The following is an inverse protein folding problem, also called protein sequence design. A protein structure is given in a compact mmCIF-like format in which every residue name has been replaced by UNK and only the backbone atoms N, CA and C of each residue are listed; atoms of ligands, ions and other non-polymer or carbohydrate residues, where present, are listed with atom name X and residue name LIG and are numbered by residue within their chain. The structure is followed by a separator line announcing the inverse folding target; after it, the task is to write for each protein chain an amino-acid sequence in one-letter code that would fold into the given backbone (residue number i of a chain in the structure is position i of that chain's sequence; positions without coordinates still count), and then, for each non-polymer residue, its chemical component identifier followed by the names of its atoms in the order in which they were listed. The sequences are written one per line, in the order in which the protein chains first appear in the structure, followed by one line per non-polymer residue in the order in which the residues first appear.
data_IF_009660610003
#
_entry.id   IF_009660610003
#
_cell.length_a   1.000
_cell.length_b   1.000
_cell.length_c   1.000
_cell.angle_alpha   90.00
_cell.angle_beta   90.00
_cell.angle_gamma   90.00
#
_symmetry.space_group_name_H-M   'P 1'
#
loop_
_entity.id
_entity.type
_entity.pdbx_description
1 polymer ?
#
# COMPACT_ATOMS: atom_id res chain seq x y z
N UNK A 1 -15.52 38.32 -13.37
CA UNK A 1 -13.98 38.53 -13.08
C UNK A 1 -13.59 37.41 -11.67
N UNK A 2 -15.02 37.40 -11.16
CA UNK A 2 -14.93 36.43 -9.69
C UNK A 2 -15.41 35.06 -10.00
N UNK A 3 -15.90 34.76 -10.92
CA UNK A 3 -16.13 33.54 -11.48
C UNK A 3 -15.60 32.87 -12.59
N UNK A 4 -14.64 33.48 -12.96
CA UNK A 4 -13.31 32.92 -13.62
C UNK A 4 -12.35 32.19 -12.66
N UNK A 5 -12.45 33.55 -11.94
CA UNK A 5 -11.20 32.78 -10.48
C UNK A 5 -11.41 31.45 -9.85
N UNK A 6 -12.66 31.70 -9.83
CA UNK A 6 -13.18 30.33 -9.12
C UNK A 6 -13.02 28.66 -10.21
N UNK A 7 -13.71 28.90 -11.18
CA UNK A 7 -13.62 28.06 -12.43
C UNK A 7 -11.75 27.77 -12.43
N UNK A 8 -11.04 28.12 -12.53
CA UNK A 8 -9.88 28.80 -12.35
C UNK A 8 -9.17 27.97 -11.27
N UNK A 9 -9.08 28.30 -9.96
CA UNK A 9 -9.22 27.69 -8.35
C UNK A 9 -9.63 26.45 -8.89
N UNK A 10 -10.97 25.80 -8.49
CA UNK A 10 -11.39 24.79 -8.83
C UNK A 10 -10.63 23.79 -10.02
N UNK A 11 -10.42 24.22 -11.33
CA UNK A 11 -9.26 23.64 -11.96
C UNK A 11 -8.32 22.85 -11.76
N UNK A 12 -7.31 24.13 -10.88
CA UNK A 12 -6.07 23.48 -9.96
C UNK A 12 -6.02 23.11 -8.74
N UNK A 13 -7.03 22.49 -8.41
CA UNK A 13 -7.28 21.65 -7.15
C UNK A 13 -8.02 20.29 -7.53
N UNK A 14 -8.56 20.38 -8.79
CA UNK A 14 -8.71 19.53 -9.44
C UNK A 14 -7.40 18.31 -9.75
N UNK A 15 -6.59 19.46 -10.26
CA UNK A 15 -5.13 18.96 -11.35
C UNK A 15 -4.55 18.40 -9.97
N UNK A 16 -4.38 19.01 -9.03
CA UNK A 16 -3.68 18.89 -7.69
C UNK A 16 -4.06 17.15 -7.02
N UNK A 17 -5.19 17.35 -6.80
CA UNK A 17 -5.56 15.77 -6.48
C UNK A 17 -5.23 14.79 -7.59
N UNK A 18 -5.14 14.96 -8.54
CA UNK A 18 -5.00 14.04 -9.32
C UNK A 18 -3.41 13.48 -9.09
N UNK A 19 -2.95 14.64 -9.37
CA UNK A 19 -1.07 14.46 -9.19
C UNK A 19 -1.00 14.20 -7.87
N UNK A 20 -1.51 14.07 -6.70
CA UNK A 20 -1.65 13.54 -5.48
C UNK A 20 -2.13 11.68 -5.34
N UNK A 21 -3.04 11.81 -6.21
CA UNK A 21 -3.75 10.30 -6.35
C UNK A 21 -2.25 9.38 -6.57
N UNK A 22 -1.62 9.34 -7.54
CA UNK A 22 -0.87 8.59 -8.33
C UNK A 22 -0.14 7.88 -7.28
N UNK A 23 0.51 8.44 -6.25
CA UNK A 23 1.02 7.46 -5.54
C UNK A 23 0.36 6.58 -4.40
N UNK A 24 -0.94 7.01 -3.66
CA UNK A 24 -1.91 6.40 -3.20
C UNK A 24 -1.84 5.13 -3.87
N UNK A 25 -2.79 5.66 -5.07
CA UNK A 25 -3.34 4.62 -6.16
C UNK A 25 -1.92 3.06 -6.47
N UNK A 26 -0.86 3.73 -6.38
CA UNK A 26 -0.05 2.49 -6.52
C UNK A 26 0.34 1.63 -5.49
N UNK A 27 0.23 2.25 -4.30
CA UNK A 27 -0.34 1.87 -3.06
C UNK A 27 -1.40 0.74 -2.82
N UNK A 28 -2.62 1.45 -2.84
CA UNK A 28 -3.56 0.65 -2.64
C UNK A 28 -3.62 -0.79 -3.81
N UNK A 29 -2.96 -0.68 -5.08
CA UNK A 29 -3.11 -1.54 -5.57
C UNK A 29 -2.29 -3.14 -5.21
N UNK A 30 -1.26 -2.67 -4.38
CA UNK A 30 -0.34 -3.85 -3.68
C UNK A 30 -0.95 -4.12 -2.60
N UNK A 31 -2.55 -3.84 -1.94
CA UNK A 31 -3.42 -4.41 -1.29
C UNK A 31 -4.46 -5.62 -1.83
N UNK A 32 -4.34 -5.18 -2.86
CA UNK A 32 -5.43 -6.18 -3.71
C UNK A 32 -4.76 -7.17 -4.84
N UNK A 33 -3.67 -7.75 -4.22
CA UNK A 33 -3.07 -8.94 -4.42
C UNK A 33 -3.49 -9.88 -4.48
N UNK A 34 -3.08 -11.20 -5.90
CA UNK A 34 -3.34 -12.55 -5.77
C UNK A 34 -3.67 -13.35 -4.68
N UNK A 35 -2.43 -13.25 -3.56
CA UNK A 35 -2.40 -13.62 -2.40
C UNK A 35 -3.49 -13.87 -0.86
N UNK A 36 -3.89 -12.65 -1.21
CA UNK A 36 -4.99 -12.60 -0.40
C UNK A 36 -6.43 -13.16 -1.25
N UNK A 37 -6.84 -12.79 -1.86
CA UNK A 37 -8.10 -13.83 -3.03
C UNK A 37 -8.41 -15.02 -2.15
N UNK A 38 -6.93 -15.57 -2.33
CA UNK A 38 -7.35 -17.25 -2.03
C UNK A 38 -7.91 -17.49 -0.55
N UNK A 39 -7.26 -16.87 0.58
CA UNK A 39 -7.74 -17.02 2.19
C UNK A 39 -9.06 -16.13 1.98
N UNK A 40 -9.37 -14.87 1.79
CA UNK A 40 -10.50 -14.11 1.53
C UNK A 40 -11.75 -14.85 0.92
N UNK A 41 -11.26 -15.92 0.09
CA UNK A 41 -12.87 -16.47 -0.51
C UNK A 41 -12.96 -17.58 -0.19
N UNK A 42 -11.71 -18.56 0.62
CA UNK A 42 -12.03 -19.81 1.57
C UNK A 42 -12.61 -19.55 2.83
N UNK A 43 -12.00 -18.27 3.46
CA UNK A 43 -12.65 -17.56 4.65
C UNK A 43 -14.51 -17.68 4.18
N UNK A 44 -14.95 -16.54 3.42
CA UNK A 44 -16.11 -16.48 2.64
C UNK A 44 -16.81 -17.86 2.66
N UNK A 45 -16.56 -18.67 1.72
CA UNK A 45 -17.02 -19.82 1.84
C UNK A 45 -17.40 -20.54 3.13
N UNK A 46 -16.37 -20.66 4.33
CA UNK A 46 -16.62 -21.31 5.22
C UNK A 46 -17.40 -20.99 6.45
N UNK A 47 -17.05 -19.28 6.15
CA UNK A 47 -17.22 -18.45 7.68
C UNK A 47 -18.69 -17.27 7.15
N UNK A 48 -19.24 -17.73 6.03
CA UNK A 48 -20.33 -16.78 5.16
C UNK A 48 -19.84 -15.04 5.17
N UNK A 49 -20.04 -14.34 6.03
CA UNK A 49 -19.77 -12.92 6.33
C UNK A 49 -19.78 -12.41 7.58
N UNK A 50 -19.45 -13.41 8.48
CA UNK A 50 -18.43 -13.42 9.83
C UNK A 50 -17.65 -12.94 9.85
N UNK A 51 -16.45 -12.63 9.01
CA UNK A 51 -15.45 -11.82 9.09
C UNK A 51 -15.15 -10.46 8.14
N UNK A 52 -16.14 -9.85 7.90
CA UNK A 52 -16.51 -8.81 6.97
C UNK A 52 -15.93 -7.51 7.90
N UNK A 53 -16.53 -7.78 9.14
CA UNK A 53 -15.73 -6.78 10.29
C UNK A 53 -14.21 -6.53 10.66
N UNK A 54 -13.75 -8.19 10.16
CA UNK A 54 -12.44 -8.15 10.50
C UNK A 54 -11.62 -7.23 9.31
N UNK A 55 -12.33 -7.73 7.76
CA UNK A 55 -11.19 -7.04 6.96
C UNK A 55 -11.65 -5.57 6.66
N UNK A 56 -13.15 -5.04 7.38
CA UNK A 56 -12.95 -3.46 7.66
C UNK A 56 -12.12 -3.06 8.39
N UNK A 57 -11.93 -3.09 9.83
CA UNK A 57 -10.85 -3.12 10.54
C UNK A 57 -9.64 -2.90 10.12
N UNK A 58 -9.18 -4.15 9.48
CA UNK A 58 -7.77 -4.74 8.76
C UNK A 58 -7.50 -3.22 8.00
N UNK A 59 -8.48 -3.30 6.82
CA UNK A 59 -8.76 -1.83 5.92
C UNK A 59 -8.17 -0.61 6.37
N UNK A 60 -8.60 -0.53 7.61
CA UNK A 60 -8.71 0.73 8.75
C UNK A 60 -7.45 0.84 8.97
N UNK A 61 -6.66 -0.04 9.40
CA UNK A 61 -5.27 0.00 10.22
C UNK A 61 -4.35 0.04 8.86
N UNK A 62 -4.79 -0.44 7.52
CA UNK A 62 -3.97 -0.56 6.68
C UNK A 62 -3.91 1.62 6.14
N UNK A 63 -4.89 2.06 6.42
CA UNK A 63 -4.64 3.07 5.84
C UNK A 63 -4.01 4.14 6.98
N UNK A 64 -4.17 3.76 8.09
CA UNK A 64 -3.74 4.73 9.33
C UNK A 64 -2.09 4.44 9.23
N UNK A 65 -1.51 3.67 8.95
CA UNK A 65 0.00 2.98 8.94
C UNK A 65 0.78 3.50 7.41
N UNK A 66 -0.21 3.38 6.61
CA UNK A 66 0.09 3.99 5.27
C UNK A 66 -0.08 5.80 5.28
N UNK A 67 -0.84 6.21 5.97
CA UNK A 67 -0.99 8.19 6.39
C UNK A 67 0.16 8.35 7.12
N UNK A 68 0.34 7.42 8.07
CA UNK A 68 1.83 7.83 9.13
C UNK A 68 3.09 7.83 7.90
N UNK A 69 3.69 6.38 7.49
CA UNK A 69 4.63 6.47 6.62
C UNK A 69 4.52 7.67 5.36
N UNK A 70 3.36 7.98 4.78
CA UNK A 70 3.41 9.18 3.68
C UNK A 70 3.69 10.02 4.68
N UNK A 71 2.72 10.46 5.61
CA UNK A 71 3.41 12.12 6.58
C UNK A 71 4.69 11.75 6.96
N UNK A 72 5.23 10.64 7.31
CA UNK A 72 6.94 10.91 7.51
C UNK A 72 7.33 11.31 6.29
N UNK A 73 7.46 10.60 5.09
CA UNK A 73 8.30 11.05 4.41
C UNK A 73 8.15 12.31 4.02
N UNK A 74 6.75 13.05 3.83
CA UNK A 74 6.80 14.03 3.33
C UNK A 74 7.53 14.99 4.23
N UNK A 75 7.60 15.10 5.74
CA UNK A 75 8.12 15.52 6.60
C UNK A 75 9.27 15.98 7.15
N UNK A 76 9.90 14.69 6.56
CA UNK A 76 11.58 14.72 6.86
C UNK A 76 12.20 14.54 5.49
N UNK A 77 11.48 14.40 4.19
CA UNK A 77 12.07 14.09 2.78
C UNK A 77 13.40 12.48 2.85
N UNK A 78 12.95 12.23 3.87
CA UNK A 78 13.45 10.75 3.52
C UNK A 78 12.52 9.31 3.95
N UNK A 79 12.84 8.13 3.13
CA UNK A 79 12.18 7.30 3.53
C UNK A 79 12.03 6.87 4.86
N UNK A 80 11.37 5.61 5.12
CA UNK A 80 11.26 4.67 6.44
C UNK A 80 12.66 4.12 6.30
N UNK A 81 13.25 3.40 5.58
CA UNK A 81 14.56 2.74 5.47
C UNK A 81 15.53 3.72 5.58
N UNK A 82 16.00 4.98 5.44
CA UNK A 82 16.76 6.22 5.58
C UNK A 82 16.67 6.41 6.41
N UNK A 83 15.26 6.93 7.16
CA UNK A 83 15.64 7.01 8.64
C UNK A 83 15.95 5.86 9.45
N UNK A 84 15.54 4.96 9.11
CA UNK A 84 15.90 3.64 10.48
C UNK A 84 17.73 3.69 10.26
N UNK A 85 18.54 3.42 9.10
CA UNK A 85 20.10 3.59 9.12
C UNK A 85 20.27 4.73 9.34
N UNK A 86 20.05 6.05 9.56
CA UNK A 86 20.79 7.21 10.08
C UNK A 86 20.73 6.97 12.13
N UNK A 87 19.16 6.78 12.00
CA UNK A 87 19.08 5.81 13.45
C UNK A 87 19.79 5.24 14.34
N UNK A 88 19.94 3.82 13.82
CA UNK A 88 20.50 2.49 14.16
C UNK A 88 22.17 2.74 14.01
N UNK A 89 22.85 3.77 13.11
CA UNK A 89 23.88 3.51 12.65
C UNK A 89 24.54 2.23 12.28
N UNK A 90 24.67 1.25 13.23
CA UNK A 90 25.21 0.41 13.27
C UNK A 90 24.82 -0.89 11.92
N UNK A 91 25.66 -1.67 10.97
CA UNK A 91 25.34 -2.59 10.34
C UNK A 91 24.21 -3.38 11.03
N UNK A 92 25.08 -4.17 11.63
CA UNK A 92 24.42 -5.24 12.92
C UNK A 92 23.11 -4.81 13.14
N UNK A 93 22.66 -3.85 13.55
CA UNK A 93 20.75 -3.40 13.75
C UNK A 93 20.21 -3.46 12.02
N UNK A 94 21.01 -2.76 11.03
CA UNK A 94 20.20 -2.85 9.79
C UNK A 94 19.84 -3.86 9.08
N UNK A 95 21.61 -5.23 8.85
CA UNK A 95 21.00 -5.96 8.28
C UNK A 95 19.60 -7.09 8.38
N UNK A 96 19.01 -6.94 9.65
CA UNK A 96 17.37 -7.81 9.66
C UNK A 96 16.71 -6.86 9.09
N UNK A 97 16.84 -5.96 9.18
CA UNK A 97 15.60 -5.08 9.18
C UNK A 97 15.37 -5.17 7.11
N UNK A 98 16.44 -4.96 6.20
CA UNK A 98 17.02 -5.09 5.27
C UNK A 98 16.38 -6.56 4.53
N UNK A 99 17.13 -7.41 5.44
CA UNK A 99 16.65 -9.01 5.15
C UNK A 99 15.07 -9.62 5.04
N UNK A 100 14.83 -9.15 6.15
CA UNK A 100 12.89 -8.87 6.20
C UNK A 100 12.22 -8.37 5.31
N UNK A 101 12.80 -7.06 4.55
CA UNK A 101 12.05 -6.18 3.29
C UNK A 101 12.15 -7.15 2.57
N UNK A 102 13.75 -7.40 2.20
CA UNK A 102 13.60 -7.85 0.56
C UNK A 102 12.90 -9.59 0.88
N UNK A 103 13.03 -10.68 2.16
CA UNK A 103 11.99 -11.55 2.30
C UNK A 103 10.95 -11.28 2.05
N UNK A 104 10.14 -9.99 2.55
CA UNK A 104 8.56 -10.10 2.10
C UNK A 104 8.19 -9.65 1.14
N UNK A 105 9.34 -8.86 0.50
CA UNK A 105 9.33 -8.09 -1.18
C UNK A 105 9.16 -9.39 -2.26
N UNK A 106 10.36 -10.51 -1.62
CA UNK A 106 10.33 -11.60 -2.84
C UNK A 106 8.95 -12.51 -2.31
N UNK A 107 8.18 -12.50 -1.05
CA UNK A 107 7.39 -13.50 -0.86
C UNK A 107 5.84 -12.99 -1.80
N UNK A 108 5.87 -11.37 -1.64
CA UNK A 108 4.77 -10.64 -2.20
C UNK A 108 4.69 -11.10 -3.95
N UNK A 109 6.11 -10.95 -4.46
CA UNK A 109 6.19 -11.07 -5.82
C UNK A 109 5.85 -12.87 -6.12
N UNK A 110 6.62 -13.65 -5.42
CA UNK A 110 6.13 -15.21 -5.64
C UNK A 110 4.71 -15.36 -5.73
N UNK A 111 3.88 -14.72 -5.01
CA UNK A 111 2.44 -14.43 -4.28
C UNK A 111 1.43 -14.14 -5.66
N UNK A 112 2.13 -12.70 -6.45
CA UNK A 112 1.86 -12.37 -8.16
C UNK A 112 2.04 -13.34 -9.04
N UNK A 113 3.00 -13.38 -8.93
CA UNK A 113 3.67 -14.72 -9.83
C UNK A 113 2.81 -15.96 -10.26
N UNK A 114 2.38 -16.63 -9.06
CA UNK A 114 1.88 -17.45 -8.74
C UNK A 114 0.20 -17.27 -9.34
N UNK A 115 -0.33 -16.44 -8.77
CA UNK A 115 -1.69 -15.92 -9.19
C UNK A 115 -1.74 -15.47 -10.64
N UNK A 116 -0.33 -14.86 -11.47
CA UNK A 116 -0.46 -14.80 -12.65
C UNK A 116 -0.75 -16.18 -13.72
N UNK A 117 0.10 -16.99 -12.93
CA UNK A 117 0.15 -18.36 -13.56
C UNK A 117 -1.12 -19.10 -13.67
N UNK A 118 -1.36 -18.96 -12.83
CA UNK A 118 -2.86 -19.88 -12.67
C UNK A 118 -3.57 -18.72 -13.63
N UNK A 119 -4.14 -17.63 -13.50
CA UNK A 119 -5.10 -16.75 -14.03
C UNK A 119 -4.73 -17.23 -15.84
N UNK A 120 -3.52 -17.13 -16.17
CA UNK A 120 -2.82 -17.28 -17.39
C UNK A 120 -3.53 -19.50 -17.85
N UNK A 121 -3.37 -19.88 -16.97
CA UNK A 121 -3.58 -21.23 -17.38
C UNK A 121 -5.40 -21.88 -17.41
N UNK A 122 -6.01 -20.62 -16.56
CA UNK A 122 -7.77 -20.68 -16.75
C UNK A 122 -8.12 -20.43 -18.28
N UNK A 123 -7.46 -20.01 -18.93
CA UNK A 123 -7.93 -20.02 -20.27
C UNK A 123 -7.75 -20.92 -21.83
#
# INVERSE_FOLDING_TARGET
MFFSKLLSQRKKSIQRLLLYTGPALLVSMAYMDPGNYGTDIQAGASLNYSLLWVVWLSSGMAMLLQYLSGKLGIATHLSLPEIIREKLKKKKYIIPYWLAAEAAAAATDLAEYLGTVIALNLR
#
